data_IF_955592331730
#
_entry.id   IF_955592331730
#
_cell.length_a   1.000
_cell.length_b   1.000
_cell.length_c   1.000
_cell.angle_alpha   90.00
_cell.angle_beta   90.00
_cell.angle_gamma   90.00
#
_symmetry.space_group_name_H-M   'P 1'
#
loop_
_entity.id
_entity.type
_entity.pdbx_description
1 polymer ?
#
# COMPACT_ATOMS: atom_id res chain seq x y z
N UNK A 1 -9.73 -56.35 1.00
CA UNK A 1 -8.43 -54.83 1.43
C UNK A 1 -9.37 -53.52 0.94
N UNK A 2 -9.28 -52.98 2.14
CA UNK A 2 -10.27 -51.51 2.19
C UNK A 2 -9.14 -50.02 1.47
N UNK A 3 -9.35 -49.57 0.95
CA UNK A 3 -8.40 -48.78 0.18
C UNK A 3 -8.23 -47.70 0.95
N UNK A 4 -7.25 -47.50 1.80
CA UNK A 4 -7.19 -46.19 2.85
C UNK A 4 -6.87 -44.71 1.54
N UNK A 5 -7.86 -43.94 1.10
CA UNK A 5 -7.90 -42.74 0.64
C UNK A 5 -7.45 -42.08 1.64
N UNK A 6 -5.91 -41.71 1.26
CA UNK A 6 -5.19 -40.40 2.05
C UNK A 6 -5.66 -39.33 1.76
N UNK A 7 -6.92 -38.90 2.02
CA UNK A 7 -6.81 -37.28 2.02
C UNK A 7 -5.70 -36.23 2.18
N UNK A 8 -4.67 -35.70 1.14
CA UNK A 8 -4.12 -35.00 1.55
C UNK A 8 -4.75 -33.52 1.88
N UNK A 9 -3.74 -32.96 3.23
CA UNK A 9 -4.69 -32.11 3.94
C UNK A 9 -4.47 -30.70 2.85
N UNK A 10 -5.85 -29.92 2.51
CA UNK A 10 -5.95 -28.99 1.71
C UNK A 10 -4.77 -28.24 1.90
N UNK A 11 -3.60 -28.34 0.51
CA UNK A 11 -3.25 -27.28 0.49
C UNK A 11 -2.97 -25.30 1.03
N UNK A 12 -2.50 -25.18 2.12
CA UNK A 12 -2.80 -24.03 3.17
C UNK A 12 -1.79 -22.96 1.76
N UNK A 13 -2.70 -22.59 1.41
CA UNK A 13 -2.58 -20.82 0.24
C UNK A 13 -0.80 -20.43 1.12
N UNK A 14 0.13 -20.53 -0.11
CA UNK A 14 1.29 -20.02 0.61
C UNK A 14 1.44 -18.55 0.81
N UNK A 15 0.35 -17.73 0.14
CA UNK A 15 0.95 -16.50 1.08
C UNK A 15 0.39 -16.87 2.34
N UNK A 16 -0.64 -17.53 3.03
CA UNK A 16 -1.35 -17.40 4.36
C UNK A 16 -0.26 -18.34 5.03
N UNK A 17 0.74 -19.22 4.48
CA UNK A 17 1.72 -19.45 5.39
C UNK A 17 3.13 -18.46 5.78
N UNK A 18 3.06 -18.15 4.31
CA UNK A 18 4.12 -16.34 4.82
C UNK A 18 3.74 -15.23 5.62
N UNK A 19 2.32 -15.19 5.41
CA UNK A 19 1.75 -14.10 6.47
C UNK A 19 1.38 -14.58 7.64
N UNK A 20 1.77 -15.99 8.36
CA UNK A 20 2.19 -16.58 9.64
C UNK A 20 3.34 -16.13 10.05
N UNK A 21 4.42 -16.13 9.20
CA UNK A 21 5.55 -16.22 9.26
C UNK A 21 6.54 -14.64 8.94
N UNK A 22 6.06 -13.87 9.41
CA UNK A 22 6.26 -12.34 9.43
C UNK A 22 6.79 -12.18 10.24
N UNK A 23 7.98 -11.13 10.38
CA UNK A 23 9.13 -10.72 11.62
C UNK A 23 8.32 -9.94 12.04
N UNK A 24 8.36 -9.79 13.47
CA UNK A 24 7.81 -9.11 14.76
C UNK A 24 8.29 -8.14 15.66
N UNK A 25 10.03 -8.81 15.86
CA UNK A 25 10.44 -8.32 16.33
C UNK A 25 11.71 -7.92 16.03
N UNK A 26 12.20 -6.48 16.27
CA UNK A 26 13.36 -5.53 15.57
C UNK A 26 14.95 -6.52 15.66
N UNK A 27 15.19 -7.03 16.96
CA UNK A 27 16.16 -7.58 17.46
C UNK A 27 16.15 -8.89 16.21
N UNK A 28 15.21 -9.72 16.06
CA UNK A 28 15.09 -10.70 15.02
C UNK A 28 15.80 -9.99 13.70
N UNK A 29 14.94 -8.99 12.88
CA UNK A 29 15.59 -8.36 11.86
C UNK A 29 16.92 -7.90 11.68
N UNK A 30 17.33 -7.54 12.54
CA UNK A 30 18.48 -6.42 12.45
C UNK A 30 19.67 -7.65 12.57
N UNK A 31 19.41 -8.87 13.19
CA UNK A 31 20.15 -10.41 13.30
C UNK A 31 20.67 -10.75 11.52
N UNK A 32 19.55 -10.85 11.05
CA UNK A 32 19.05 -11.41 9.73
C UNK A 32 19.88 -10.46 8.91
N UNK A 33 19.85 -8.95 8.79
CA UNK A 33 19.94 -8.47 8.12
C UNK A 33 22.21 -8.20 8.79
N UNK A 34 22.54 -8.56 9.63
CA UNK A 34 23.63 -8.56 10.01
C UNK A 34 24.02 -6.77 10.43
N UNK A 35 23.35 -6.24 10.94
CA UNK A 35 23.31 -5.13 11.55
C UNK A 35 23.03 -4.93 13.03
N UNK A 36 23.14 -6.16 13.52
CA UNK A 36 22.32 -5.91 15.03
C UNK A 36 23.42 -4.93 16.00
N UNK A 37 24.61 -4.63 15.50
CA UNK A 37 25.63 -4.18 16.28
C UNK A 37 25.40 -2.70 15.99
N UNK A 38 24.40 -1.85 15.33
CA UNK A 38 24.15 -0.55 15.03
C UNK A 38 23.39 -0.11 15.97
N UNK A 39 24.23 1.02 16.62
CA UNK A 39 23.83 2.02 18.45
C UNK A 39 22.75 2.66 17.98
N UNK A 40 22.45 3.56 16.42
CA UNK A 40 21.22 3.95 16.30
C UNK A 40 20.40 3.18 15.73
N UNK A 41 20.20 1.84 14.83
CA UNK A 41 19.23 0.86 15.09
C UNK A 41 19.00 0.69 16.05
N UNK A 42 19.42 0.00 17.34
CA UNK A 42 19.39 -0.24 18.28
C UNK A 42 18.48 0.62 19.09
N UNK A 43 18.67 1.66 19.74
CA UNK A 43 18.16 2.92 19.76
C UNK A 43 16.58 3.11 19.29
N UNK A 44 16.26 2.67 18.44
CA UNK A 44 14.66 2.93 17.46
C UNK A 44 13.75 1.58 18.26
N UNK A 45 14.50 0.37 18.61
CA UNK A 45 13.53 -0.54 19.03
C UNK A 45 12.51 -0.23 19.89
N UNK A 46 12.19 0.33 20.67
CA UNK A 46 10.97 0.69 21.84
C UNK A 46 9.87 1.83 20.85
N UNK A 47 10.42 1.96 19.93
CA UNK A 47 9.51 2.50 19.13
C UNK A 47 8.19 1.45 18.40
N UNK A 48 8.64 0.33 18.79
CA UNK A 48 7.40 -0.71 18.33
C UNK A 48 6.33 -0.55 19.05
N UNK A 49 6.73 0.13 20.73
CA UNK A 49 5.40 0.36 21.43
C UNK A 49 4.59 1.38 20.71
N UNK A 50 4.72 2.29 20.13
CA UNK A 50 4.27 3.54 19.09
C UNK A 50 3.61 2.82 18.02
N UNK A 51 4.40 1.96 17.40
CA UNK A 51 3.46 1.23 16.11
C UNK A 51 4.25 0.24 16.10
N UNK A 52 3.93 -0.89 16.24
CA UNK A 52 4.58 -2.58 16.11
C UNK A 52 5.19 -2.72 14.65
N UNK A 53 6.40 -3.42 14.70
CA UNK A 53 6.95 -4.47 13.56
C UNK A 53 6.09 -5.27 13.15
N UNK A 54 6.09 -5.54 12.10
CA UNK A 54 5.23 -6.68 11.10
C UNK A 54 6.29 -6.17 9.80
N UNK A 55 6.90 -7.27 9.36
CA UNK A 55 7.79 -7.69 7.74
C UNK A 55 7.59 -8.72 7.22
N UNK A 56 6.85 -9.38 6.09
CA UNK A 56 6.78 -10.44 5.84
C UNK A 56 8.82 -10.65 5.30
N UNK A 57 8.83 -11.86 5.29
CA UNK A 57 10.52 -12.22 5.26
C UNK A 57 10.76 -12.83 3.86
N UNK A 58 9.96 -12.84 2.93
CA UNK A 58 10.01 -12.12 1.32
C UNK A 58 10.73 -10.80 1.03
N UNK A 59 10.02 -9.80 2.00
CA UNK A 59 10.26 -8.46 1.53
C UNK A 59 11.97 -8.41 2.14
N UNK A 60 11.82 -8.45 3.56
CA UNK A 60 13.90 -8.74 4.43
C UNK A 60 14.59 -9.26 2.98
N UNK A 61 14.30 -10.18 2.23
CA UNK A 61 15.16 -11.20 1.40
C UNK A 61 15.56 -10.52 0.43
N UNK A 62 15.02 -8.83 0.06
CA UNK A 62 15.43 -8.22 -0.57
C UNK A 62 15.94 -7.26 -0.08
N UNK A 63 16.54 -6.87 1.13
CA UNK A 63 17.23 -6.03 1.94
C UNK A 63 18.92 -6.15 1.56
N UNK A 64 19.74 -5.39 1.50
CA UNK A 64 21.07 -5.69 1.33
C UNK A 64 21.57 -6.02 3.15
N UNK A 65 21.96 -6.90 3.60
CA UNK A 65 22.76 -7.12 4.32
C UNK A 65 24.05 -6.50 4.79
N UNK A 66 24.75 -6.16 6.03
CA UNK A 66 25.40 -5.21 6.22
C UNK A 66 25.14 -3.68 6.46
N UNK A 67 24.21 -3.26 5.67
CA UNK A 67 23.59 -1.76 5.18
C UNK A 67 22.78 -1.45 6.31
N UNK A 68 22.70 -0.52 7.26
CA UNK A 68 21.92 0.23 8.17
C UNK A 68 21.29 1.30 7.65
N UNK A 69 21.60 1.81 5.92
CA UNK A 69 20.82 2.65 5.46
C UNK A 69 19.63 2.05 4.54
N UNK A 70 19.43 0.88 4.49
CA UNK A 70 18.61 -0.10 3.49
C UNK A 70 17.61 0.74 3.22
N UNK A 71 17.37 1.35 2.31
CA UNK A 71 15.99 1.93 1.84
C UNK A 71 14.97 1.13 1.90
N UNK A 72 14.74 -0.33 2.36
CA UNK A 72 13.88 -0.92 2.17
C UNK A 72 13.66 -1.23 3.87
N UNK A 73 14.74 -1.65 4.73
CA UNK A 73 14.50 -1.17 5.93
C UNK A 73 14.31 -0.44 6.68
N UNK A 74 14.35 1.14 6.25
CA UNK A 74 14.12 2.15 6.65
C UNK A 74 12.51 2.50 6.32
N UNK A 75 11.80 1.77 5.82
CA UNK A 75 10.59 1.85 5.39
C UNK A 75 9.62 0.72 6.40
N UNK A 76 10.43 0.21 7.21
CA UNK A 76 9.87 -1.05 7.88
C UNK A 76 10.03 -0.81 9.45
N UNK A 77 11.60 -1.11 9.40
CA UNK A 77 12.28 -0.71 10.79
C UNK A 77 11.61 0.36 11.62
N UNK A 78 11.93 0.12 13.55
CA UNK A 78 11.51 1.11 13.81
C UNK A 78 12.36 1.87 14.48
N UNK A 79 12.22 3.52 14.63
CA UNK A 79 13.55 4.41 14.63
C UNK A 79 12.97 4.91 16.20
N UNK A 80 14.12 5.85 16.44
CA UNK A 80 13.86 6.47 17.80
C UNK A 80 12.78 7.75 17.62
N UNK A 81 13.24 8.44 16.35
CA UNK A 81 12.64 9.56 15.71
C UNK A 81 11.27 9.63 15.96
N UNK A 82 10.67 8.34 15.85
CA UNK A 82 9.09 8.37 16.35
C UNK A 82 8.41 8.91 17.41
N UNK A 83 9.24 9.17 18.11
CA UNK A 83 9.11 9.47 19.49
C UNK A 83 9.35 10.84 19.40
N UNK A 84 9.53 12.03 19.01
CA UNK A 84 9.81 13.02 18.45
C UNK A 84 8.64 13.64 17.80
N UNK A 85 7.66 14.59 18.39
CA UNK A 85 6.86 15.35 18.41
C UNK A 85 7.35 16.70 17.39
N UNK A 86 6.61 16.46 16.20
CA UNK A 86 6.66 17.56 15.42
C UNK A 86 5.52 18.45 15.25
N UNK A 87 5.78 19.98 14.88
CA UNK A 87 4.70 20.79 14.62
C UNK A 87 3.84 20.28 13.44
N UNK A 88 2.29 20.26 13.48
CA UNK A 88 1.44 20.23 12.23
C UNK A 88 1.56 18.91 12.37
N UNK A 89 2.28 17.87 12.67
CA UNK A 89 1.82 16.05 12.62
C UNK A 89 0.70 15.83 13.59
N UNK A 90 -0.03 15.10 13.08
CA UNK A 90 -1.41 14.83 14.04
C UNK A 90 -1.67 13.30 13.75
N UNK A 91 -2.68 12.77 14.83
CA UNK A 91 -2.97 11.43 14.45
C UNK A 91 -3.90 11.29 14.15
N UNK A 92 -4.78 11.86 13.00
CA UNK A 92 -5.65 11.94 12.01
C UNK A 92 -5.15 13.32 10.67
N UNK A 93 -4.33 12.94 9.68
CA UNK A 93 -3.24 13.84 9.04
C UNK A 93 -4.59 14.29 8.16
N UNK A 94 -5.70 13.40 7.72
CA UNK A 94 -6.63 13.34 6.46
C UNK A 94 -8.13 13.44 6.67
N UNK A 95 -8.20 13.37 7.93
CA UNK A 95 -9.67 13.32 8.35
C UNK A 95 -10.41 12.24 8.30
N UNK A 96 -10.15 11.08 8.43
CA UNK A 96 -10.84 10.33 8.18
C UNK A 96 -11.18 9.06 9.03
N UNK A 97 -10.96 9.68 10.39
CA UNK A 97 -11.46 9.04 11.70
C UNK A 97 -12.78 9.06 11.61
N UNK A 98 -13.42 9.65 11.01
CA UNK A 98 -15.52 9.58 10.51
C UNK A 98 -15.87 9.37 9.49
N UNK A 99 -16.46 8.35 9.73
CA UNK A 99 -16.84 7.09 8.38
C UNK A 99 -18.41 7.20 8.42
N UNK A 100 -19.16 7.64 7.06
CA UNK A 100 -20.20 7.69 6.45
C UNK A 100 -21.34 6.75 7.72
N UNK A 101 -20.58 5.50 7.36
CA UNK A 101 -21.48 4.25 7.83
C UNK A 101 -19.73 3.51 8.06
N UNK A 102 -20.35 2.60 9.30
CA UNK A 102 -18.81 1.85 9.31
C UNK A 102 -18.41 1.47 8.67
N UNK A 103 -16.85 1.32 8.32
CA UNK A 103 -15.89 0.65 7.33
C UNK A 103 -16.16 1.62 5.43
N UNK A 104 -16.67 2.75 5.84
CA UNK A 104 -17.11 3.24 4.24
C UNK A 104 -16.48 5.10 4.30
N UNK A 105 -15.74 5.34 3.87
CA UNK A 105 -15.28 6.55 3.74
C UNK A 105 -15.71 7.36 2.39
N UNK A 106 -16.90 8.59 2.28
CA UNK A 106 -17.29 9.03 0.97
C UNK A 106 -16.76 10.34 1.08
N UNK A 107 -15.77 10.44 0.71
CA UNK A 107 -14.63 12.07 0.33
C UNK A 107 -15.09 12.78 -0.91
N UNK A 108 -15.03 11.55 -2.01
CA UNK A 108 -15.19 12.30 -3.38
C UNK A 108 -16.43 11.85 -3.54
N UNK A 109 -17.00 13.10 -4.60
CA UNK A 109 -18.19 13.06 -5.03
C UNK A 109 -18.68 11.36 -6.00
N UNK A 110 -17.62 10.78 -6.77
CA UNK A 110 -17.82 9.94 -7.43
C UNK A 110 -17.33 8.71 -6.63
N UNK A 111 -16.67 8.34 -5.84
CA UNK A 111 -16.32 7.15 -5.37
C UNK A 111 -16.22 7.27 -3.66
N UNK A 112 -16.16 6.02 -3.09
CA UNK A 112 -16.34 5.66 -2.09
C UNK A 112 -14.89 4.80 -1.86
N UNK A 113 -14.47 4.77 -0.25
CA UNK A 113 -13.42 3.77 -0.52
C UNK A 113 -13.80 2.85 0.97
N UNK A 114 -13.91 2.04 0.33
CA UNK A 114 -14.52 0.56 1.45
C UNK A 114 -13.30 -0.08 2.09
N UNK A 115 -13.42 -0.13 3.01
CA UNK A 115 -12.46 -0.42 4.69
C UNK A 115 -12.66 -1.89 4.40
N UNK A 116 -12.14 -3.03 3.55
CA UNK A 116 -11.83 -4.31 3.16
C UNK A 116 -11.74 -5.03 4.85
N UNK A 117 -10.35 -4.97 5.64
CA UNK A 117 -9.83 -5.36 6.18
C UNK A 117 -8.91 -4.33 6.88
N UNK A 118 -8.67 -4.14 8.69
CA UNK A 118 -8.05 -3.70 9.25
C UNK A 118 -6.58 -3.88 9.91
N UNK A 119 -6.09 -4.90 9.09
CA UNK A 119 -4.54 -5.62 9.14
C UNK A 119 -3.99 -5.56 7.81
N UNK A 120 -2.70 -5.30 8.24
CA UNK A 120 -1.77 -5.52 6.86
C UNK A 120 -0.59 -6.36 7.42
N UNK A 121 -0.16 -6.88 6.23
CA UNK A 121 1.49 -8.05 6.26
C UNK A 121 2.21 -7.01 6.35
N UNK A 122 2.58 -5.85 6.03
CA UNK A 122 3.62 -5.10 6.47
C UNK A 122 3.15 -3.63 7.51
N UNK A 123 3.87 -3.08 8.25
CA UNK A 123 3.45 -1.80 9.22
C UNK A 123 4.60 -1.13 8.48
N UNK A 124 4.01 -0.39 7.69
CA UNK A 124 5.13 0.61 7.13
C UNK A 124 5.14 1.61 8.22
N UNK A 125 6.42 2.38 8.51
CA UNK A 125 6.81 3.75 9.51
C UNK A 125 6.02 5.40 9.02
N UNK A 126 5.71 4.78 7.66
CA UNK A 126 5.01 6.33 7.06
C UNK A 126 3.57 6.03 6.79
N UNK A 127 2.90 4.99 7.75
CA UNK A 127 2.11 4.71 7.42
C UNK A 127 0.62 6.30 7.85
N UNK A 128 0.00 6.76 7.70
CA UNK A 128 -0.93 7.63 7.61
C UNK A 128 -2.23 7.28 8.62
N UNK A 129 -2.10 5.99 8.19
CA UNK A 129 -3.48 5.11 8.93
C UNK A 129 -2.45 4.44 10.16
N UNK A 130 -1.75 5.04 11.04
CA UNK A 130 -0.96 4.05 11.99
C UNK A 130 -1.90 4.45 12.93
N UNK A 131 -2.80 5.72 13.46
CA UNK A 131 -3.76 6.10 14.49
C UNK A 131 -5.31 5.71 14.05
N UNK A 132 -5.42 5.13 12.95
CA UNK A 132 -7.13 5.02 12.59
C UNK A 132 -7.76 3.99 13.25
N UNK A 133 -8.91 4.25 14.11
CA UNK A 133 -9.26 2.99 14.50
C UNK A 133 -10.56 2.20 13.98
N UNK A 134 -9.53 1.18 13.59
CA UNK A 134 -9.89 0.24 13.09
C UNK A 134 -10.73 -1.14 13.77
N UNK A 135 -10.64 -0.43 15.20
CA UNK A 135 -11.81 -1.67 16.22
C UNK A 135 -13.34 -1.56 15.61
N UNK A 136 -13.24 0.01 15.33
CA UNK A 136 -14.83 0.79 14.93
C UNK A 136 -15.34 0.76 13.58
N UNK A 137 -14.32 -0.03 12.68
CA UNK A 137 -14.26 0.34 11.01
C UNK A 137 -14.01 -1.04 10.68
N UNK A 138 -14.25 -2.55 11.73
CA UNK A 138 -14.06 -3.71 11.09
C UNK A 138 -14.20 -3.91 9.73
N UNK A 139 -13.72 -4.53 8.80
CA UNK A 139 -14.24 -5.06 7.27
C UNK A 139 -14.71 -6.49 8.03
N UNK A 140 -15.96 -7.19 8.23
CA UNK A 140 -16.64 -7.61 8.28
C UNK A 140 -18.53 -7.95 7.16
N UNK A 141 -18.59 -8.96 7.26
CA UNK A 141 -19.93 -9.12 5.97
C UNK A 141 -20.53 -8.17 6.63
N UNK A 142 -20.90 -8.45 7.84
CA UNK A 142 -22.19 -7.14 8.60
C UNK A 142 -22.25 -5.60 8.23
N UNK A 143 -20.94 -5.19 8.48
CA UNK A 143 -20.34 -3.99 8.35
C UNK A 143 -20.84 -3.84 6.33
N UNK A 144 -19.60 -4.74 5.27
CA UNK A 144 -19.51 -4.67 4.36
C UNK A 144 -21.10 -4.86 3.55
N UNK A 145 -22.47 -5.62 4.43
CA UNK A 145 -23.79 -5.06 3.81
C UNK A 145 -24.52 -4.27 4.18
N UNK A 146 -23.74 -3.05 5.04
CA UNK A 146 -24.11 -1.53 5.43
C UNK A 146 -23.81 -0.76 4.64
N UNK A 147 -22.54 -1.20 4.25
CA UNK A 147 -21.71 -0.40 3.02
C UNK A 147 -22.23 -0.56 1.82
N UNK A 148 -22.56 -1.62 1.23
CA UNK A 148 -23.28 -2.19 0.00
C UNK A 148 -24.73 -1.36 -0.12
N UNK A 149 -25.33 -1.77 1.32
CA UNK A 149 -26.66 -0.36 0.91
C UNK A 149 -26.47 0.68 0.71
N UNK A 150 -25.46 1.65 1.26
CA UNK A 150 -25.42 2.72 1.30
C UNK A 150 -24.98 3.20 -0.28
N UNK A 151 -23.79 2.62 -0.69
CA UNK A 151 -23.54 2.81 -1.97
C UNK A 151 -24.50 2.31 -3.14
N UNK A 152 -25.41 1.66 -3.15
CA UNK A 152 -26.64 1.11 -3.71
C UNK A 152 -27.52 2.79 -3.94
N UNK A 153 -27.83 3.19 -2.50
CA UNK A 153 -28.47 4.48 -2.86
C UNK A 153 -27.61 5.72 -2.98
N UNK A 154 -26.69 5.50 -3.73
CA UNK A 154 -26.10 6.79 -4.64
C UNK A 154 -25.54 6.63 -5.65
N UNK A 155 -26.47 7.28 -6.34
CA UNK A 155 -25.83 6.78 -7.87
C UNK A 155 -24.79 7.56 -8.48
N UNK A 156 -24.32 8.50 -8.06
CA UNK A 156 -23.23 9.37 -7.91
C UNK A 156 -21.98 8.45 -7.79
N UNK A 157 -21.95 7.40 -7.30
CA UNK A 157 -21.08 6.16 -7.12
C UNK A 157 -20.80 5.21 -8.26
N UNK A 158 -19.54 5.87 -8.90
CA UNK A 158 -19.61 5.07 -10.36
C UNK A 158 -17.75 4.11 -9.84
N UNK A 159 -17.46 4.35 -8.83
CA UNK A 159 -16.19 3.51 -8.49
C UNK A 159 -15.93 3.50 -7.01
N UNK A 160 -15.98 2.33 -6.54
CA UNK A 160 -15.11 1.92 -5.30
C UNK A 160 -14.06 1.37 -5.51
N UNK A 161 -13.49 1.57 -4.48
CA UNK A 161 -11.96 1.61 -3.42
C UNK A 161 -12.02 0.85 -2.63
N UNK A 162 -11.43 -0.57 -2.57
CA UNK A 162 -11.18 -1.57 -1.86
C UNK A 162 -9.82 -0.95 -0.86
N UNK A 163 -9.86 -0.52 0.21
CA UNK A 163 -8.55 -0.21 0.68
C UNK A 163 -8.90 -1.12 2.31
N UNK A 164 -8.41 0.26 3.80
CA UNK A 164 -8.48 -0.02 4.99
C UNK A 164 -7.05 -0.37 5.32
N UNK A 165 -6.74 -1.57 6.30
CA UNK A 165 -5.55 -1.70 6.23
C UNK A 165 -4.68 -2.09 4.73
N UNK A 166 -4.92 -3.44 4.66
CA UNK A 166 -4.50 -3.64 3.51
C UNK A 166 -5.98 -4.85 2.44
N UNK A 167 -6.29 -4.41 1.98
CA UNK A 167 -7.82 -5.13 1.23
C UNK A 167 -7.46 -6.88 0.76
N UNK A 168 -6.12 -6.70 0.46
CA UNK A 168 -6.02 -8.01 -0.03
C UNK A 168 -4.98 -8.66 1.25
N UNK A 169 -6.02 -8.64 1.98
CA UNK A 169 -5.40 -9.36 3.20
C UNK A 169 -7.27 -10.29 3.47
N UNK A 170 -8.00 -9.96 2.79
CA UNK A 170 -9.02 -10.85 2.61
C UNK A 170 -8.98 -12.07 2.26
N UNK A 171 -9.55 -12.98 2.41
CA UNK A 171 -9.18 -14.46 1.34
C UNK A 171 -9.98 -14.15 0.24
N UNK A 172 -10.01 -15.35 -0.96
CA UNK A 172 -10.39 -14.69 -1.98
C UNK A 172 -12.36 -15.10 -2.22
N UNK A 173 -12.35 -16.18 -1.51
CA UNK A 173 -13.98 -16.01 -1.24
C UNK A 173 -14.71 -14.71 -0.77
N UNK A 174 -14.35 -14.41 -0.01
CA UNK A 174 -14.72 -12.87 0.82
C UNK A 174 -14.48 -11.86 -0.45
N UNK A 175 -13.31 -11.62 -0.99
CA UNK A 175 -13.15 -10.85 -2.55
C UNK A 175 -14.56 -11.58 -3.22
N UNK A 176 -14.62 -12.52 -3.97
CA UNK A 176 -15.27 -12.67 -4.46
C UNK A 176 -16.79 -12.32 -4.10
N UNK A 177 -17.24 -12.23 -3.40
CA UNK A 177 -18.30 -12.19 -2.58
C UNK A 177 -18.72 -10.52 -2.86
N UNK A 178 -17.48 -9.72 -2.37
CA UNK A 178 -17.78 -8.27 -2.34
C UNK A 178 -17.31 -8.16 -4.02
N UNK A 179 -17.12 -8.87 -4.40
CA UNK A 179 -17.00 -8.09 -6.13
C UNK A 179 -18.14 -8.68 -6.64
N UNK A 180 -18.93 -9.54 -6.14
CA UNK A 180 -20.62 -10.28 -6.94
C UNK A 180 -21.66 -8.67 -6.29
N UNK A 181 -21.08 -8.75 -5.05
CA UNK A 181 -22.58 -7.70 -4.56
C UNK A 181 -22.63 -5.95 -5.98
N UNK A 182 -21.29 -5.92 -5.54
CA UNK A 182 -20.73 -4.73 -6.23
C UNK A 182 -21.13 -4.80 -7.70
N UNK A 183 -20.85 -6.01 -8.51
CA UNK A 183 -21.14 -6.22 -9.76
C UNK A 183 -22.93 -6.08 -10.16
N UNK A 184 -23.55 -6.48 -9.07
CA UNK A 184 -25.44 -6.32 -8.97
C UNK A 184 -25.49 -4.86 -8.76
N UNK A 185 -24.69 -3.66 -8.55
CA UNK A 185 -25.00 -2.32 -8.30
C UNK A 185 -25.10 -1.93 -9.67
N UNK A 186 -26.32 -1.15 -10.76
CA UNK A 186 -26.05 -1.10 -11.82
C UNK A 186 -25.18 0.61 -12.25
N UNK A 187 -24.97 1.27 -11.26
CA UNK A 187 -23.97 2.40 -11.61
C UNK A 187 -22.61 2.47 -11.32
N UNK A 188 -22.16 1.08 -10.50
CA UNK A 188 -20.77 0.45 -10.23
C UNK A 188 -20.34 0.36 -11.77
N UNK A 189 -19.32 0.90 -12.20
CA UNK A 189 -18.33 0.67 -13.32
C UNK A 189 -16.98 0.53 -12.90
N UNK A 190 -16.71 0.35 -11.61
CA UNK A 190 -15.18 0.38 -11.67
C UNK A 190 -14.49 -0.05 -9.78
N UNK A 191 -13.51 -0.90 -9.72
CA UNK A 191 -13.44 -1.37 -8.79
C UNK A 191 -11.89 -1.02 -8.73
N UNK A 192 -11.51 -0.43 -7.70
CA UNK A 192 -9.70 -0.14 -7.85
C UNK A 192 -9.40 -0.44 -6.42
N UNK A 193 -8.23 -1.34 -6.15
CA UNK A 193 -7.55 -2.31 -5.09
C UNK A 193 -5.90 -1.14 -4.99
N UNK A 194 -6.48 -1.07 -3.59
CA UNK A 194 -5.15 -0.53 -2.95
C UNK A 194 -4.23 -1.44 -2.10
N UNK A 195 -3.10 -1.87 -2.70
CA UNK A 195 -2.49 -2.51 -1.98
C UNK A 195 -0.79 -2.61 -1.45
N UNK A 196 -0.62 -2.68 -0.81
CA UNK A 196 0.97 -3.56 -0.67
C UNK A 196 1.37 -4.81 -0.78
N UNK A 197 0.04 -5.23 -0.15
CA UNK A 197 0.22 -7.02 -0.58
C UNK A 197 1.60 -7.60 -1.25
N UNK A 198 0.98 -7.68 -2.71
CA UNK A 198 1.28 -7.89 -4.15
C UNK A 198 3.03 -7.69 -4.05
N UNK A 199 3.73 -6.72 -3.49
CA UNK A 199 4.68 -6.41 -3.56
C UNK A 199 5.81 -7.02 -2.24
N UNK A 200 4.89 -7.07 -0.92
CA UNK A 200 5.83 -7.60 0.13
C UNK A 200 5.44 -9.43 0.38
N UNK A 201 4.28 -9.94 -0.27
CA UNK A 201 3.95 -11.22 -0.65
C UNK A 201 3.21 -11.75 -1.80
N UNK A 202 4.15 -11.53 -3.14
CA UNK A 202 3.30 -11.43 -4.26
C UNK A 202 2.70 -12.97 -4.56
N UNK A 203 2.93 -14.03 -3.60
CA UNK A 203 2.19 -15.38 -3.71
C UNK A 203 0.45 -15.07 -3.51
N UNK A 204 0.35 -13.73 -2.82
CA UNK A 204 -0.98 -13.44 -2.64
C UNK A 204 -1.64 -13.07 -4.19
N UNK A 205 -0.97 -12.97 -5.06
CA UNK A 205 -1.85 -12.83 -6.25
C UNK A 205 -2.22 -14.70 -6.42
N UNK A 206 -2.82 -14.97 -5.87
CA UNK A 206 -3.61 -16.91 -6.65
C UNK A 206 -3.85 -16.56 -8.32
N UNK A 207 -3.75 -17.91 -8.78
CA UNK A 207 -4.85 -18.27 -9.51
C UNK A 207 -5.99 -18.09 -9.69
N UNK A 208 -6.81 -18.14 -8.46
CA UNK A 208 -7.85 -18.15 -8.11
C UNK A 208 -8.65 -16.86 -8.08
N UNK A 209 -7.68 -15.69 -7.70
CA UNK A 209 -7.85 -14.67 -7.40
C UNK A 209 -7.67 -13.88 -9.20
N UNK A 210 -6.61 -13.90 -9.72
CA UNK A 210 -6.62 -13.27 -11.03
C UNK A 210 -7.73 -14.00 -11.77
N UNK A 211 -8.39 -15.17 -11.78
CA UNK A 211 -9.40 -15.52 -12.78
C UNK A 211 -10.90 -15.15 -11.95
N UNK A 212 -10.87 -14.70 -11.40
CA UNK A 212 -12.20 -14.13 -10.31
C UNK A 212 -12.01 -12.80 -11.16
N UNK A 213 -11.07 -11.94 -11.04
CA UNK A 213 -10.73 -10.81 -11.38
C UNK A 213 -11.14 -10.60 -13.06
N UNK A 214 -10.42 -11.71 -14.40
CA UNK A 214 -10.63 -11.64 -15.50
C UNK A 214 -12.30 -11.59 -15.21
N UNK A 215 -13.11 -12.14 -15.20
CA UNK A 215 -14.51 -12.40 -15.47
C UNK A 215 -14.92 -11.69 -14.41
N UNK A 216 -14.88 -10.14 -14.00
CA UNK A 216 -15.62 -9.48 -13.74
C UNK A 216 -16.36 -8.36 -14.65
N UNK A 217 -17.63 -8.42 -14.19
CA UNK A 217 -17.88 -7.08 -15.15
C UNK A 217 -17.52 -5.96 -14.96
N UNK A 218 -16.77 -5.45 -13.84
CA UNK A 218 -16.26 -4.22 -13.73
C UNK A 218 -14.94 -3.98 -14.32
N UNK A 219 -14.50 -2.29 -14.59
CA UNK A 219 -12.94 -2.57 -15.10
C UNK A 219 -12.17 -2.41 -13.72
N UNK A 220 -11.62 -3.30 -13.42
CA UNK A 220 -10.90 -3.36 -12.34
C UNK A 220 -9.48 -2.92 -12.23
N UNK A 221 -8.96 -2.44 -11.41
CA UNK A 221 -7.39 -1.41 -10.96
C UNK A 221 -6.78 -1.74 -9.87
N UNK A 222 -5.51 -2.19 -10.68
CA UNK A 222 -4.78 -2.37 -8.88
C UNK A 222 -3.74 -1.48 -8.67
N UNK A 223 -3.52 -0.86 -7.58
CA UNK A 223 -2.79 0.22 -7.23
C UNK A 223 -2.05 0.11 -6.05
N UNK A 224 -0.50 -0.21 -6.90
CA UNK A 224 0.66 -1.06 -5.77
C UNK A 224 0.61 0.30 -5.13
N UNK A 225 1.45 -0.27 -3.92
CA UNK A 225 2.39 0.65 -3.24
C UNK A 225 3.62 0.59 -3.12
N UNK A 226 4.57 0.51 -4.07
CA UNK A 226 5.84 0.42 -3.70
C UNK A 226 7.28 2.39 -3.97
N UNK A 227 7.75 2.23 -3.15
CA UNK A 227 8.63 3.73 -2.78
C UNK A 227 10.15 2.95 -3.44
N UNK A 228 10.56 2.33 -3.90
CA UNK A 228 12.10 1.52 -4.37
C UNK A 228 12.25 0.79 -5.36
N UNK A 229 12.67 0.76 -6.30
CA UNK A 229 13.12 -0.47 -7.45
C UNK A 229 13.67 -1.85 -6.73
N UNK A 230 14.12 -1.01 -5.56
CA UNK A 230 14.67 -2.53 -4.58
C UNK A 230 13.58 -3.38 -4.23
N UNK A 231 12.51 -2.91 -4.51
CA UNK A 231 11.24 -3.40 -3.71
C UNK A 231 10.57 -4.74 -4.89
N UNK A 232 11.29 -4.22 -5.98
CA UNK A 232 10.83 -5.31 -7.26
C UNK A 232 11.21 -6.62 -7.33
N UNK A 233 10.99 -7.98 -7.37
CA UNK A 233 11.56 -9.26 -7.59
C UNK A 233 11.03 -9.67 -9.09
N UNK A 234 11.23 -11.04 -9.39
CA UNK A 234 11.11 -11.48 -10.17
C UNK A 234 9.44 -11.74 -9.77
N UNK A 235 9.26 -12.87 -8.61
CA UNK A 235 7.96 -13.01 -8.34
C UNK A 235 7.01 -11.68 -8.16
N UNK A 236 7.13 -10.83 -8.18
CA UNK A 236 6.17 -9.63 -8.45
C UNK A 236 5.85 -9.43 -9.57
N UNK A 237 6.93 -9.42 -10.76
CA UNK A 237 6.99 -8.91 -12.04
C UNK A 237 5.84 -10.24 -12.41
N UNK A 238 6.17 -11.41 -12.17
CA UNK A 238 5.32 -12.85 -12.36
C UNK A 238 3.37 -12.65 -11.82
N UNK A 239 3.58 -12.11 -10.90
CA UNK A 239 2.28 -11.66 -9.97
C UNK A 239 1.66 -10.63 -11.31
N UNK A 240 2.30 -9.68 -11.32
CA UNK A 240 2.01 -8.88 -12.10
C UNK A 240 1.43 -8.93 -13.82
N UNK A 241 2.48 -9.64 -14.16
CA UNK A 241 2.46 -10.35 -16.07
C UNK A 241 0.76 -10.94 -15.51
N UNK A 242 0.47 -11.99 -14.17
CA UNK A 242 -0.39 -12.60 -13.93
C UNK A 242 -1.94 -11.92 -14.23
N UNK A 243 -2.23 -10.52 -13.41
CA UNK A 243 -2.54 -9.95 -13.52
C UNK A 243 -3.51 -8.86 -14.55
N UNK A 244 -2.22 -8.62 -15.71
CA UNK A 244 -2.41 -8.06 -16.60
C UNK A 244 -3.02 -9.17 -17.67
N UNK A 245 -2.56 -10.07 -17.72
CA UNK A 245 -3.75 -10.84 -18.79
C UNK A 245 -5.22 -11.41 -17.73
N UNK A 246 -5.18 -11.04 -16.64
CA UNK A 246 -6.71 -10.97 -16.53
C UNK A 246 -7.56 -9.59 -16.78
N UNK A 247 -6.49 -8.54 -17.34
CA UNK A 247 -7.00 -7.78 -17.82
C UNK A 247 -7.27 -6.30 -17.00
N UNK A 248 -6.61 -6.61 -15.90
CA UNK A 248 -6.24 -5.30 -14.95
C UNK A 248 -5.21 -4.17 -14.99
N UNK A 249 -5.74 -2.81 -14.87
CA UNK A 249 -5.33 -2.04 -15.17
C UNK A 249 -4.43 -1.43 -13.67
N UNK A 250 -2.97 -1.86 -13.95
CA UNK A 250 -1.56 -1.73 -12.79
C UNK A 250 -1.18 -0.59 -12.80
N UNK A 251 -1.20 0.02 -11.74
CA UNK A 251 -1.06 1.70 -11.25
C UNK A 251 0.17 1.43 -9.75
N UNK A 252 0.95 2.14 -9.87
CA UNK A 252 1.83 2.33 -8.46
C UNK A 252 1.60 3.96 -7.83
N UNK A 253 1.04 3.95 -6.68
CA UNK A 253 1.32 5.10 -6.18
C UNK A 253 2.73 4.76 -4.90
N UNK A 254 3.71 5.70 -4.79
CA UNK A 254 4.50 6.17 -3.97
C UNK A 254 4.45 7.42 -2.89
N UNK A 255 4.69 7.20 -2.07
CA UNK A 255 4.97 8.64 -1.04
C UNK A 255 6.49 8.58 -1.28
N UNK A 256 7.27 10.07 -0.84
CA UNK A 256 7.94 10.49 -1.16
C UNK A 256 8.72 10.93 0.43
N UNK A 257 9.96 9.93 0.61
CA UNK A 257 10.54 9.78 1.99
C UNK A 257 12.04 9.96 1.94
N UNK A 258 12.17 10.83 3.11
CA UNK A 258 13.56 11.21 3.78
C UNK A 258 14.39 9.67 3.52
N UNK A 259 15.83 9.52 2.99
CA UNK A 259 16.61 8.71 3.12
C UNK A 259 16.04 7.47 2.13
N UNK A 260 14.59 7.16 1.63
CA UNK A 260 14.15 5.73 0.76
C UNK A 260 14.75 6.40 -0.59
N UNK A 261 13.81 7.18 -0.74
CA UNK A 261 13.64 7.65 -2.57
C UNK A 261 13.74 9.04 -2.67
N UNK A 262 14.56 10.04 -2.16
CA UNK A 262 14.23 11.61 -1.83
C UNK A 262 15.76 12.39 -2.76
N UNK A 263 15.79 11.26 -4.46
CA UNK A 263 16.15 12.20 -5.06
C UNK A 263 15.86 11.55 -6.83
N UNK A 264 16.04 12.67 -7.71
CA UNK A 264 15.71 12.18 -9.10
C UNK A 264 15.86 10.69 -9.46
N UNK A 265 18.06 10.17 -9.00
CA UNK A 265 17.94 9.00 -9.91
C UNK A 265 17.00 7.84 -9.31
N UNK A 266 16.93 7.88 -7.99
CA UNK A 266 16.08 6.68 -7.47
C UNK A 266 15.17 6.80 -8.35
N UNK A 267 13.94 7.84 -7.80
CA UNK A 267 12.76 7.67 -8.89
C UNK A 267 12.81 7.25 -10.00
N UNK A 268 14.14 7.57 -11.10
CA UNK A 268 14.04 7.28 -12.48
C UNK A 268 13.94 5.71 -12.59
N UNK A 269 14.87 5.36 -11.33
CA UNK A 269 15.29 3.89 -11.68
C UNK A 269 14.03 3.08 -10.79
N UNK A 270 12.88 3.58 -10.08
CA UNK A 270 12.01 3.26 -9.25
C UNK A 270 10.73 3.00 -11.13
N UNK A 271 10.91 4.45 -11.54
CA UNK A 271 10.07 4.48 -12.81
C UNK A 271 10.03 3.44 -13.67
N UNK A 272 11.50 3.05 -13.81
CA UNK A 272 11.79 2.29 -15.05
C UNK A 272 11.51 0.66 -14.58
N UNK A 273 11.66 0.26 -13.34
CA UNK A 273 11.55 -1.04 -12.87
C UNK A 273 9.93 -1.53 -12.94
N UNK A 274 9.26 -0.03 -12.23
CA UNK A 274 7.54 -0.14 -12.81
C UNK A 274 7.38 -0.84 -13.80
N UNK A 275 7.65 -0.17 -14.65
CA UNK A 275 7.47 -0.23 -16.51
C UNK A 275 7.89 -1.42 -16.66
N UNK A 276 9.10 -2.18 -16.42
CA UNK A 276 9.87 -3.49 -16.73
C UNK A 276 8.28 -4.33 -16.69
N UNK A 277 7.59 -3.96 -15.21
CA UNK A 277 6.93 -5.14 -14.48
C UNK A 277 5.56 -4.68 -15.16
N UNK A 278 5.63 -3.92 -16.01
CA UNK A 278 3.80 -3.78 -16.78
C UNK A 278 3.19 -3.05 -15.88
N UNK A 279 3.42 -2.08 -14.82
CA UNK A 279 3.02 -1.12 -13.76
C UNK A 279 3.25 0.42 -14.18
N UNK A 280 2.26 1.15 -14.16
CA UNK A 280 2.28 2.53 -14.81
C UNK A 280 2.55 2.77 -13.25
N UNK A 281 3.87 4.39 -13.24
CA UNK A 281 3.45 5.48 -12.40
C UNK A 281 2.59 6.37 -12.08
N UNK A 282 1.49 6.37 -10.98
CA UNK A 282 0.32 7.03 -10.96
C UNK A 282 1.28 8.52 -9.80
N UNK A 283 1.12 7.90 -8.80
CA UNK A 283 1.43 9.16 -7.90
C UNK A 283 2.83 9.30 -7.43
N UNK A 284 3.29 9.78 -6.98
CA UNK A 284 4.15 10.55 -6.21
C UNK A 284 3.51 11.14 -4.77
N UNK A 285 2.88 10.98 -3.90
CA UNK A 285 2.46 11.80 -2.89
C UNK A 285 3.73 12.64 -1.85
N UNK A 286 3.43 13.62 -1.51
CA UNK A 286 4.28 14.30 -0.61
C UNK A 286 4.05 13.30 0.84
N UNK A 287 4.63 13.02 2.04
CA UNK A 287 4.54 12.58 3.32
C UNK A 287 3.19 13.13 3.63
N UNK A 288 2.10 12.58 4.17
CA UNK A 288 1.05 12.95 5.57
C UNK A 288 1.67 13.01 6.56
N UNK A 289 1.27 14.85 7.26
CA UNK A 289 1.85 14.27 8.52
C UNK A 289 1.15 13.59 9.86
N UNK A 290 1.13 12.24 9.75
CA UNK A 290 1.05 11.57 10.56
C UNK A 290 2.46 11.90 11.71
N UNK A 291 1.81 11.85 13.08
CA UNK A 291 2.72 11.33 14.17
C UNK A 291 3.56 10.60 14.18
N UNK A 292 4.73 10.63 14.48
CA UNK A 292 5.60 9.67 14.65
C UNK A 292 6.46 9.30 13.02
N UNK A 293 6.18 10.17 11.70
CA UNK A 293 6.75 9.69 10.72
C UNK A 293 7.30 11.24 10.29
N UNK A 294 7.40 11.88 11.25
CA UNK A 294 7.93 13.35 10.79
C UNK A 294 9.82 13.23 9.93
N UNK A 295 10.56 12.25 10.72
CA UNK A 295 11.61 12.30 10.43
C UNK A 295 11.91 11.97 8.45
N UNK A 296 10.61 11.66 7.85
CA UNK A 296 10.51 11.13 6.68
C UNK A 296 9.97 12.33 5.86
N UNK A 297 10.29 13.53 6.67
CA UNK A 297 9.68 14.92 5.62
C UNK A 297 10.58 14.84 4.57
N UNK A 298 10.32 15.40 3.32
CA UNK A 298 10.93 16.18 2.19
C UNK A 298 10.11 17.59 2.01
N UNK A 299 10.77 18.82 2.43
CA UNK A 299 9.99 19.61 1.74
C UNK A 299 9.44 19.99 0.43
N UNK A 300 8.52 20.74 0.62
CA UNK A 300 7.37 20.22 -1.11
C UNK A 300 8.76 21.37 -2.27
N UNK A 301 9.30 22.36 -1.71
CA UNK A 301 10.55 22.93 -2.82
C UNK A 301 11.49 22.02 -3.73
N UNK A 302 11.79 21.01 -2.12
CA UNK A 302 12.91 20.20 -2.82
C UNK A 302 11.95 18.75 -3.47
N UNK A 303 10.91 18.53 -3.12
CA UNK A 303 10.34 17.77 -3.79
C UNK A 303 9.94 18.38 -5.44
N UNK A 304 9.57 19.31 -5.60
CA UNK A 304 9.68 20.08 -6.70
C UNK A 304 10.91 19.89 -7.53
N UNK A 305 12.29 19.94 -6.90
CA UNK A 305 13.26 20.14 -7.12
C UNK A 305 13.79 18.81 -7.86
N UNK A 306 13.40 17.81 -6.84
CA UNK A 306 13.62 16.18 -7.20
C UNK A 306 12.85 15.92 -8.85
N UNK A 307 11.36 16.54 -8.71
CA UNK A 307 10.71 16.23 -9.97
C UNK A 307 10.97 16.85 -11.02
N UNK A 308 11.22 18.16 -11.26
CA UNK A 308 12.03 18.76 -11.99
C UNK A 308 12.92 17.99 -12.78
N UNK A 309 13.73 17.42 -11.71
CA UNK A 309 15.15 16.72 -12.84
C UNK A 309 14.66 15.26 -12.89
N UNK A 310 13.81 14.82 -12.05
CA UNK A 310 13.11 13.52 -13.11
C UNK A 310 12.18 13.78 -14.27
N UNK A 311 11.57 14.61 -14.21
CA UNK A 311 11.47 15.31 -15.74
C UNK A 311 12.50 14.99 -17.07
N UNK A 312 13.48 15.00 -16.47
CA UNK A 312 15.11 14.95 -17.49
C UNK A 312 15.63 13.87 -17.93
N UNK A 313 15.18 12.64 -16.95
CA UNK A 313 15.47 11.60 -16.71
C UNK A 313 14.81 10.33 -17.61
N UNK A 314 13.54 10.21 -17.52
CA UNK A 314 12.63 9.60 -17.88
C UNK A 314 11.41 10.05 -18.61
N UNK A 315 11.50 9.63 -19.80
CA UNK A 315 9.78 9.85 -20.71
C UNK A 315 8.66 10.35 -19.90
N UNK A 316 7.98 11.88 -20.40
CA UNK A 316 7.23 12.25 -19.19
C UNK A 316 5.93 11.13 -18.78
N UNK A 317 5.38 10.21 -19.72
CA UNK A 317 4.62 8.82 -19.07
C UNK A 317 5.37 8.19 -17.79
N UNK A 318 6.33 8.30 -18.07
CA UNK A 318 6.87 7.23 -16.58
C UNK A 318 7.21 8.30 -14.98
N UNK A 319 6.77 9.63 -15.59
CA UNK A 319 6.84 11.08 -14.25
C UNK A 319 5.75 10.79 -13.87
N UNK A 320 5.58 10.46 -12.05
CA UNK A 320 4.21 10.27 -11.63
C UNK A 320 3.79 11.48 -11.37
N UNK A 321 2.42 11.69 -11.13
CA UNK A 321 1.98 12.97 -10.89
C UNK A 321 2.44 13.54 -9.31
N UNK A 322 2.81 14.14 -8.96
CA UNK A 322 3.10 14.82 -7.86
C UNK A 322 1.71 15.47 -7.28
N UNK A 323 1.61 15.03 -5.80
CA UNK A 323 0.23 15.43 -5.21
C UNK A 323 0.10 15.19 -3.57
N UNK A 324 -0.54 16.33 -2.67
CA UNK A 324 -1.09 16.11 -1.43
C UNK A 324 -2.00 15.89 -1.20
N UNK A 325 -2.76 14.92 -0.22
CA UNK A 325 -4.13 15.07 -0.41
C UNK A 325 -4.09 16.29 1.29
N UNK A 326 -5.22 16.32 1.31
CA UNK A 326 -5.82 17.17 2.04
C UNK A 326 -7.18 17.03 2.42
N UNK A 327 -7.26 16.93 3.94
CA UNK A 327 -8.68 16.48 4.70
C UNK A 327 -10.13 17.57 4.55
N UNK A 328 -11.03 17.43 3.87
CA UNK A 328 -11.88 18.36 3.28
C UNK A 328 -11.80 18.86 2.03
N UNK A 329 -10.81 18.48 1.46
CA UNK A 329 -10.58 18.91 -0.42
C UNK A 329 -11.72 17.90 -0.98
N UNK A 330 -12.51 18.16 -2.04
CA UNK A 330 -12.52 17.77 -3.22
C UNK A 330 -11.76 16.60 -4.27
N UNK A 331 -10.56 16.80 -4.13
CA UNK A 331 -9.59 16.11 -5.00
C UNK A 331 -8.72 16.06 -4.34
N UNK A 332 -7.31 15.07 -4.53
CA UNK A 332 -5.61 15.41 -4.77
C UNK A 332 -5.52 16.80 -4.94
N UNK A 333 -4.48 17.31 -4.58
CA UNK A 333 -4.00 18.47 -4.69
C UNK A 333 -2.72 18.33 -5.64
N UNK A 334 -2.41 18.49 -6.84
CA UNK A 334 -1.18 18.45 -7.12
C UNK A 334 -0.54 19.65 -7.07
N UNK A 335 0.62 18.89 -6.83
CA UNK A 335 1.60 20.48 -6.80
C UNK A 335 2.72 21.15 -7.75
N UNK A 336 2.22 22.18 -8.03
CA UNK A 336 2.92 22.97 -9.40
C UNK A 336 4.36 22.51 -9.08
N UNK A 337 5.35 21.89 -10.08
CA UNK A 337 6.23 22.02 -10.23
C UNK A 337 7.27 23.46 -10.62
N UNK A 338 6.31 24.77 -11.47
CA UNK A 338 6.51 26.22 -11.65
C UNK A 338 8.19 25.82 -12.27
N UNK A 339 7.86 25.07 -13.65
CA UNK A 339 8.81 24.87 -14.61
C UNK A 339 8.49 26.01 -15.60
N UNK A 340 7.98 27.33 -15.47
CA UNK A 340 8.23 28.35 -15.68
C UNK A 340 7.89 29.31 -14.65
N UNK A 341 9.08 29.90 -14.16
CA UNK A 341 9.64 30.98 -13.67
C UNK A 341 9.74 31.95 -14.66
N UNK A 342 8.70 33.02 -15.01
CA UNK A 342 8.94 34.21 -15.19
C UNK A 342 9.75 35.34 -14.91
#
# INVERSE_FOLDING_TARGET
>A
MAHIVTLNPPHREDWLAQLADVITDPDELLHILNVADDEELLAGREARRLFALRVPRAFVARMEKGNPNDPLLRQVLTAKQEFVAAPGFTTDPLEEQHSVVPGLLHKYRNRALLLVKGGCAVNCRYCFRRHFPYADNQGNKRNWQTALAYISEHPELDEIIFSGGDPLMAKDHELDWLMSELEAIPHIKRLRIHSRLPIVIPARITDVLAARIARSSLQVLLVNHINHAQEIGDDFRSAMAKLRQAGVTLLNQSVLLRGVNDNAQTLADLSNALFDAGVMPYYLHVLDRVQGAAHFMVEDEEARAIMRELLTLVSGYMVPKLAREIGGEPSKTPLDLQLRQK
#
